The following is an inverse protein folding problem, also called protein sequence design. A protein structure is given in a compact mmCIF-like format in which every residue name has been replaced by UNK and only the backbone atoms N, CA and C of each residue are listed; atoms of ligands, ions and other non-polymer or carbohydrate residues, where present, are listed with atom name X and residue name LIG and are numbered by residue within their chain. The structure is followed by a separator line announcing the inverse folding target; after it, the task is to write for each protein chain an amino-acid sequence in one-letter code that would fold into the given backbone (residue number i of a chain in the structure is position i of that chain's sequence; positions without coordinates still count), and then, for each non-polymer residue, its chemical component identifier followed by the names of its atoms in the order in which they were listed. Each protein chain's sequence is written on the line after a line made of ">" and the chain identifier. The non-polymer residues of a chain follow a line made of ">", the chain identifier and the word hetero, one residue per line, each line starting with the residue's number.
data_IF_039213898396
#
_entry.id   IF_039213898396
#
_cell.length_a   1.000
_cell.length_b   1.000
_cell.length_c   1.000
_cell.angle_alpha   90.00
_cell.angle_beta   90.00
_cell.angle_gamma   90.00
#
_symmetry.space_group_name_H-M   'P 1'
#
loop_
_entity.id
_entity.type
_entity.pdbx_description
1 polymer ?
#
# COMPACT_ATOMS: atom_id res chain seq x y z
N UNK A 1 6.89 -14.36 15.12
CA UNK A 1 6.84 -14.50 13.17
C UNK A 1 6.95 -13.44 12.58
N UNK A 2 5.74 -12.93 12.86
CA UNK A 2 4.77 -11.45 11.59
C UNK A 2 6.32 -10.55 11.80
N UNK A 3 6.28 -9.84 13.27
CA UNK A 3 7.53 -9.03 13.52
C UNK A 3 8.98 -9.30 12.82
N UNK A 4 9.35 -10.29 13.25
CA UNK A 4 10.50 -10.98 12.44
C UNK A 4 10.14 -11.04 10.94
N UNK A 5 9.14 -11.26 10.00
CA UNK A 5 9.28 -10.72 8.79
C UNK A 5 8.63 -8.97 8.42
N UNK A 6 8.45 -8.95 9.06
CA UNK A 6 8.47 -7.38 8.99
C UNK A 6 9.22 -6.54 9.22
N UNK A 7 9.93 -6.96 10.10
CA UNK A 7 11.67 -6.09 9.91
C UNK A 7 12.78 -6.27 8.96
N UNK A 8 12.80 -7.88 8.29
CA UNK A 8 13.17 -8.09 6.80
C UNK A 8 12.63 -7.43 5.86
N UNK A 9 11.00 -7.69 5.78
CA UNK A 9 11.03 -6.53 4.52
C UNK A 9 11.08 -5.23 4.94
N UNK A 10 11.09 -4.56 6.13
CA UNK A 10 11.52 -2.93 6.14
C UNK A 10 12.77 -2.77 5.83
N UNK A 11 14.16 -3.77 6.34
CA UNK A 11 15.56 -3.78 6.03
C UNK A 11 15.94 -3.83 4.59
N UNK A 12 14.92 -4.52 3.63
CA UNK A 12 15.57 -4.61 2.55
C UNK A 12 15.12 -3.32 1.97
N UNK A 13 13.70 -3.07 1.71
CA UNK A 13 13.07 -2.00 1.31
C UNK A 13 14.30 -0.71 1.94
N UNK A 14 15.25 -0.70 3.11
CA UNK A 14 15.64 0.64 3.98
C UNK A 14 16.85 0.84 2.86
N UNK A 15 17.32 -0.43 2.45
CA UNK A 15 18.72 -0.65 1.61
C UNK A 15 17.96 -0.45 0.01
N UNK A 16 16.61 -0.02 -0.30
CA UNK A 16 17.07 0.15 -1.18
C UNK A 16 16.23 1.96 -1.72
N UNK A 17 16.58 2.59 -0.45
CA UNK A 17 16.24 4.29 -0.38
C UNK A 17 14.84 4.49 0.46
N UNK A 18 14.28 3.69 0.87
CA UNK A 18 13.03 3.95 1.59
C UNK A 18 12.91 4.53 2.87
N UNK A 19 12.48 5.53 3.34
CA UNK A 19 12.36 6.47 4.65
C UNK A 19 11.30 5.24 4.70
N UNK A 20 11.36 4.72 6.35
CA UNK A 20 10.51 4.32 7.42
C UNK A 20 9.82 5.63 7.68
N UNK A 21 8.51 4.84 8.51
CA UNK A 21 7.67 6.14 9.20
C UNK A 21 6.54 5.17 10.24
N UNK A 22 6.39 5.78 11.37
CA UNK A 22 5.83 5.51 12.18
C UNK A 22 4.08 5.97 11.91
N UNK A 23 2.88 5.60 11.77
CA UNK A 23 2.06 6.41 11.07
C UNK A 23 0.66 6.13 11.86
N UNK A 24 -0.45 6.81 11.97
CA UNK A 24 -1.84 6.61 12.73
C UNK A 24 -2.26 5.78 11.88
N UNK A 25 -3.04 4.81 12.46
CA UNK A 25 -4.23 4.02 12.19
C UNK A 25 -5.57 4.45 11.96
N UNK A 26 -5.86 5.03 12.62
CA UNK A 26 -7.01 6.54 12.63
C UNK A 26 -6.55 8.00 12.11
N UNK A 27 -7.45 7.92 10.96
CA UNK A 27 -7.64 9.27 10.02
C UNK A 27 -8.82 9.87 10.16
N UNK A 28 -8.52 11.06 9.38
CA UNK A 28 -9.43 11.95 8.82
C UNK A 28 -10.18 11.18 7.41
N UNK A 29 -11.85 11.58 7.49
CA UNK A 29 -12.12 11.51 6.46
C UNK A 29 -11.86 11.79 5.13
N UNK A 30 -11.28 13.11 4.94
CA UNK A 30 -10.60 13.73 3.84
C UNK A 30 -9.05 12.93 3.12
N UNK A 31 -8.43 12.19 4.13
CA UNK A 31 -7.27 11.72 4.06
C UNK A 31 -7.70 10.07 3.14
N UNK A 32 -8.78 9.60 3.38
CA UNK A 32 -9.16 8.72 2.77
C UNK A 32 -9.95 8.62 1.43
N UNK A 33 -10.61 10.46 1.26
CA UNK A 33 -10.51 10.90 -0.24
C UNK A 33 -9.85 10.90 -1.12
N UNK A 34 -8.33 11.50 -0.29
CA UNK A 34 -6.91 12.00 -0.89
C UNK A 34 -6.44 10.94 -1.64
N UNK A 35 -6.90 9.22 -1.36
CA UNK A 35 -6.02 7.72 -1.91
C UNK A 35 -7.19 7.36 -2.51
N UNK A 36 -8.76 7.81 -3.04
CA UNK A 36 -9.47 7.78 -3.55
C UNK A 36 -10.62 5.88 -2.83
N UNK A 37 -10.22 5.79 -1.63
CA UNK A 37 -10.95 5.25 -1.35
C UNK A 37 -12.08 5.56 -0.90
N UNK A 38 -12.34 6.85 -0.62
CA UNK A 38 -13.94 7.47 -0.48
C UNK A 38 -14.07 7.84 -1.85
N UNK A 39 -15.21 7.97 -2.16
CA UNK A 39 -16.56 7.69 -1.63
C UNK A 39 -16.62 5.98 -1.61
N UNK A 40 -16.23 5.32 -2.89
CA UNK A 40 -16.27 4.08 -3.06
C UNK A 40 -16.35 2.87 -2.28
N UNK A 41 -15.35 3.16 -1.73
CA UNK A 41 -15.28 1.61 -0.30
C UNK A 41 -15.55 2.47 0.88
N UNK A 42 -16.58 3.29 1.35
CA UNK A 42 -17.12 3.30 2.15
C UNK A 42 -17.29 2.25 3.32
N UNK A 43 -18.54 1.68 2.44
CA UNK A 43 -19.14 0.60 2.72
C UNK A 43 -18.01 -0.24 3.68
N UNK A 44 -16.74 -0.44 2.97
CA UNK A 44 -15.76 -1.75 3.57
C UNK A 44 -14.75 -1.03 4.31
N UNK A 45 -15.06 0.05 5.01
CA UNK A 45 -13.94 1.04 5.94
C UNK A 45 -14.76 0.74 7.27
N UNK A 46 -13.82 0.75 8.29
CA UNK A 46 -14.52 0.61 9.80
C UNK A 46 -14.21 1.98 10.01
N UNK A 47 -15.40 2.47 10.35
CA UNK A 47 -15.77 3.91 10.63
C UNK A 47 -15.69 4.18 12.49
N UNK A 48 -14.98 4.64 13.07
CA UNK A 48 -14.77 5.18 14.82
C UNK A 48 -15.01 6.70 14.48
N UNK A 49 -16.44 6.96 15.22
CA UNK A 49 -17.01 8.53 14.80
C UNK A 49 -16.85 9.11 13.49
N UNK A 50 -16.05 10.20 13.54
CA UNK A 50 -16.22 10.85 12.36
C UNK A 50 -14.77 10.10 11.74
N UNK A 51 -14.49 9.39 11.89
CA UNK A 51 -12.72 9.37 11.57
C UNK A 51 -12.86 7.60 11.07
N UNK A 52 -12.12 7.39 10.71
CA UNK A 52 -11.59 5.77 9.88
C UNK A 52 -10.28 5.50 10.03
N UNK A 53 -10.62 3.93 9.99
CA UNK A 53 -9.85 2.99 10.85
C UNK A 53 -9.02 2.80 9.14
N UNK A 54 -7.35 2.65 8.80
CA UNK A 54 -6.69 2.57 7.74
C UNK A 54 -7.10 1.10 7.06
N UNK A 55 -7.35 1.07 5.84
CA UNK A 55 -7.06 -0.28 4.97
C UNK A 55 -5.68 -0.66 4.30
N UNK A 56 -4.74 0.20 4.90
CA UNK A 56 -3.51 0.48 3.84
C UNK A 56 -2.47 1.30 4.48
N UNK A 57 -1.23 1.37 5.07
CA UNK A 57 -0.47 2.56 5.20
C UNK A 57 -0.51 3.72 3.86
N UNK A 58 -0.80 2.98 2.66
CA UNK A 58 -0.87 4.00 1.76
C UNK A 58 -1.32 5.45 1.98
N UNK A 59 -2.85 5.58 2.73
CA UNK A 59 -3.58 6.57 3.01
C UNK A 59 -3.02 7.62 4.09
N UNK A 60 -1.89 7.28 4.99
CA UNK A 60 -1.45 8.11 5.86
C UNK A 60 -0.07 8.28 5.25
N UNK A 61 0.89 7.67 4.37
CA UNK A 61 1.93 7.86 3.70
C UNK A 61 1.99 9.31 2.63
N UNK A 62 0.61 8.60 1.66
CA UNK A 62 0.42 9.58 0.45
C UNK A 62 0.05 10.91 0.92
N UNK A 63 -0.53 10.73 2.10
CA UNK A 63 -1.06 12.08 2.52
C UNK A 63 -0.33 12.91 3.23
N UNK A 64 1.49 12.61 3.41
CA UNK A 64 1.79 13.02 3.84
C UNK A 64 2.55 14.64 3.08
N UNK A 65 2.26 14.54 1.81
CA UNK A 65 2.54 15.94 1.02
C UNK A 65 1.39 16.50 1.10
N UNK A 66 0.22 16.16 1.93
CA UNK A 66 -1.00 16.82 1.57
C UNK A 66 -0.82 18.60 1.91
N UNK A 67 -1.46 19.53 0.65
CA UNK A 67 -1.79 20.54 1.27
C UNK A 67 0.29 21.07 0.82
N UNK A 68 1.03 20.38 0.57
CA UNK A 68 2.61 20.57 0.41
C UNK A 68 2.40 21.44 -1.20
N UNK A 69 4.16 21.94 -1.62
CA UNK A 69 5.00 21.97 -2.38
C UNK A 69 6.26 20.89 -2.28
N UNK A 70 6.07 20.07 -2.94
CA UNK A 70 7.23 19.39 -2.83
C UNK A 70 8.51 20.19 -3.18
N UNK A 71 9.95 19.77 -2.64
CA UNK A 71 11.17 20.39 -3.71
C UNK A 71 11.62 19.22 -4.90
N UNK A 72 11.86 19.69 -6.27
CA UNK A 72 11.95 18.51 -7.07
C UNK A 72 13.34 17.86 -6.69
N UNK A 73 14.32 18.59 -6.11
CA UNK A 73 15.41 17.61 -5.45
C UNK A 73 14.94 16.28 -4.34
N UNK A 74 13.71 16.67 -3.81
CA UNK A 74 13.50 15.34 -3.19
C UNK A 74 13.13 13.77 -3.74
N UNK A 75 12.63 13.87 -4.97
CA UNK A 75 12.31 13.50 -5.82
C UNK A 75 13.36 12.39 -6.86
N UNK A 76 12.87 11.03 -6.54
CA UNK A 76 11.73 10.18 -5.78
C UNK A 76 12.19 10.51 -4.49
N UNK A 77 11.16 10.38 -3.30
CA UNK A 77 10.65 10.24 -2.61
C UNK A 77 10.10 9.28 -2.35
N UNK A 78 10.95 8.28 -1.52
CA UNK A 78 10.65 6.93 -1.45
C UNK A 78 10.02 6.87 0.09
N UNK A 79 9.05 6.01 0.24
CA UNK A 79 8.58 5.96 1.69
C UNK A 79 8.12 4.62 1.84
N UNK A 80 7.98 4.38 3.33
CA UNK A 80 7.86 2.99 3.70
C UNK A 80 7.05 2.63 5.16
N UNK A 81 6.61 1.73 5.32
CA UNK A 81 6.07 1.96 6.60
C UNK A 81 4.87 0.38 6.87
N UNK A 82 5.25 -0.15 8.30
CA UNK A 82 5.04 -1.58 8.48
C UNK A 82 3.48 -0.81 9.36
N UNK A 83 2.19 -1.64 9.26
CA UNK A 83 1.22 -1.25 9.58
C UNK A 83 -0.08 -2.08 9.97
N UNK A 84 -1.08 -2.22 10.93
CA UNK A 84 -2.43 -2.65 11.10
C UNK A 84 -3.01 -2.00 9.78
N UNK A 85 -3.96 -2.89 9.37
CA UNK A 85 -4.54 -3.00 7.97
C UNK A 85 -5.61 -3.23 8.43
N UNK A 86 -7.22 -2.65 8.32
CA UNK A 86 -8.43 -2.86 8.43
C UNK A 86 -9.47 -2.83 7.29
N UNK A 87 -9.83 -4.13 7.09
CA UNK A 87 -10.95 -3.90 5.95
C UNK A 87 -12.56 -4.77 6.08
N UNK A 88 -13.36 -4.51 6.14
CA UNK A 88 -14.80 -5.18 6.14
C UNK A 88 -14.82 -6.25 5.32
N UNK A 89 -13.84 -6.46 4.17
CA UNK A 89 -14.53 -7.73 3.63
C UNK A 89 -16.06 -7.57 3.05
N UNK A 90 -16.73 -6.46 2.87
CA UNK A 90 -18.15 -6.82 2.72
C UNK A 90 -19.01 -7.01 1.19
N UNK A 91 -18.12 -7.10 0.49
CA UNK A 91 -18.62 -7.52 -0.67
C UNK A 91 -18.15 -9.62 -1.16
N UNK A 92 -17.17 -9.73 -0.10
CA UNK A 92 -16.48 -11.14 0.00
C UNK A 92 -17.26 -12.28 0.91
N UNK A 93 -18.57 -12.03 0.96
CA UNK A 93 -19.13 -13.11 1.42
C UNK A 93 -19.07 -14.47 1.02
N UNK A 94 -18.72 -15.43 2.06
CA UNK A 94 -18.56 -16.85 1.43
C UNK A 94 -17.06 -16.97 0.60
N UNK A 95 -16.29 -15.99 0.46
CA UNK A 95 -15.31 -16.24 -0.22
C UNK A 95 -13.51 -16.48 0.48
N UNK A 96 -13.29 -17.57 0.61
CA UNK A 96 -11.66 -17.51 1.32
C UNK A 96 -12.07 -17.32 2.48
N UNK A 97 -13.29 -18.23 3.06
CA UNK A 97 -13.43 -17.62 5.07
C UNK A 97 -12.75 -18.64 5.74
N UNK A 98 -11.67 -19.86 5.44
CA UNK A 98 -11.17 -20.30 6.13
C UNK A 98 -9.28 -20.13 5.89
N UNK A 99 -8.60 -19.95 6.96
CA UNK A 99 -7.00 -19.12 6.80
C UNK A 99 -6.70 -18.09 7.19
N UNK A 100 -5.34 -17.15 6.97
CA UNK A 100 -5.13 -15.94 7.06
C UNK A 100 -5.28 -15.29 5.44
N UNK A 101 -5.54 -15.85 4.65
CA UNK A 101 -5.24 -15.31 3.13
C UNK A 101 -6.44 -13.56 3.20
N UNK A 102 -7.63 -13.81 3.77
CA UNK A 102 -8.89 -12.92 3.64
C UNK A 102 -9.32 -12.57 5.27
N UNK A 103 -8.90 -11.56 5.88
CA UNK A 103 -8.93 -11.47 7.39
C UNK A 103 -9.68 -9.90 7.49
N UNK A 104 -10.36 -9.51 8.22
CA UNK A 104 -10.71 -8.33 8.95
C UNK A 104 -9.47 -7.02 8.83
N UNK A 105 -8.74 -7.63 9.81
CA UNK A 105 -7.30 -7.29 10.10
C UNK A 105 -5.90 -8.51 9.82
N UNK A 106 -4.99 -7.21 9.21
CA UNK A 106 -3.70 -8.00 8.62
C UNK A 106 -2.93 -7.01 8.90
N UNK A 107 -1.23 -7.38 8.95
CA UNK A 107 -0.15 -6.32 8.77
C UNK A 107 0.33 -6.22 7.09
N UNK A 108 0.80 -5.49 7.50
CA UNK A 108 1.30 -5.16 5.53
C UNK A 108 2.88 -3.96 6.26
N UNK A 109 3.21 -4.42 5.24
CA UNK A 109 4.81 -3.41 4.81
C UNK A 109 4.28 -2.74 3.32
N UNK A 110 4.32 -1.20 3.26
CA UNK A 110 3.52 -0.66 2.17
C UNK A 110 4.87 0.05 1.68
N UNK A 111 5.09 0.21 0.08
CA UNK A 111 5.61 1.15 -0.44
C UNK A 111 4.94 2.53 -1.22
N UNK A 112 5.34 3.72 -1.31
CA UNK A 112 4.96 4.79 -1.70
C UNK A 112 5.80 5.32 -2.25
N UNK A 113 5.65 6.02 -3.39
CA UNK A 113 6.47 6.96 -4.05
C UNK A 113 5.86 8.14 -4.38
N UNK A 114 6.79 9.65 -4.16
CA UNK A 114 6.31 10.68 -5.01
C UNK A 114 7.54 10.78 -6.20
N UNK A 115 7.34 11.02 -7.44
CA UNK A 115 7.97 10.65 -8.39
C UNK A 115 7.86 12.11 -9.20
N UNK A 116 8.54 12.42 -9.83
CA UNK A 116 8.55 13.44 -10.99
C UNK A 116 7.50 12.49 -11.77
N UNK A 117 6.39 13.39 -12.39
CA UNK A 117 5.19 12.71 -13.93
C UNK A 117 6.50 12.32 -15.14
N UNK A 118 7.38 12.85 -15.57
CA UNK A 118 8.13 12.25 -16.21
C UNK A 118 8.67 11.07 -16.27
N UNK A 119 8.38 10.09 -14.57
CA UNK A 119 9.34 9.59 -14.10
C UNK A 119 8.53 8.34 -13.49
N UNK A 120 7.59 8.74 -13.45
CA UNK A 120 6.12 8.07 -12.83
C UNK A 120 6.39 6.60 -13.24
N UNK A 121 6.31 6.17 -14.36
CA UNK A 121 6.49 4.48 -14.99
C UNK A 121 7.57 3.94 -14.86
N UNK A 122 8.97 5.03 -14.97
CA UNK A 122 10.30 4.05 -14.40
C UNK A 122 10.16 3.91 -13.23
N UNK A 123 9.62 4.74 -12.28
CA UNK A 123 9.52 4.46 -10.75
C UNK A 123 8.38 3.48 -10.37
N UNK A 124 7.43 2.93 -11.16
CA UNK A 124 6.85 2.03 -11.22
C UNK A 124 7.26 0.54 -11.49
N UNK A 125 7.85 0.54 -12.64
CA UNK A 125 8.79 -0.67 -12.94
C UNK A 125 9.46 -0.77 -11.82
N UNK A 126 10.60 0.21 -11.20
CA UNK A 126 11.31 0.04 -10.02
C UNK A 126 10.69 -0.60 -8.35
N UNK A 127 8.93 -0.33 -8.73
CA UNK A 127 8.49 -0.40 -7.03
C UNK A 127 8.30 -1.73 -7.61
N UNK A 128 7.63 -2.00 -8.22
CA UNK A 128 7.25 -3.75 -9.00
C UNK A 128 8.49 -4.77 -8.50
N UNK A 129 9.76 -4.35 -8.74
CA UNK A 129 10.97 -4.82 -8.96
C UNK A 129 11.46 -5.23 -7.00
N UNK A 130 11.29 -3.41 -6.38
CA UNK A 130 11.60 -3.79 -4.78
C UNK A 130 10.41 -4.54 -4.47
N UNK A 131 9.08 -4.80 -4.71
CA UNK A 131 8.07 -5.68 -4.20
C UNK A 131 9.15 -7.04 -4.30
N UNK A 132 9.29 -7.53 -5.93
CA UNK A 132 9.79 -8.84 -6.29
C UNK A 132 11.01 -9.41 -5.29
N UNK A 133 12.02 -8.69 -4.97
CA UNK A 133 12.80 -8.70 -4.35
C UNK A 133 12.53 -9.51 -3.31
N UNK A 134 11.44 -9.18 -2.03
CA UNK A 134 10.95 -9.91 -1.02
C UNK A 134 10.30 -11.05 -1.18
N UNK A 135 10.10 -11.25 -2.58
CA UNK A 135 9.85 -12.64 -2.73
C UNK A 135 11.21 -13.57 -3.20
N UNK A 136 12.07 -13.05 -3.82
CA UNK A 136 13.44 -13.80 -3.69
C UNK A 136 14.10 -14.14 -3.13
N UNK A 137 14.04 -12.93 -1.81
CA UNK A 137 14.77 -12.93 -0.44
C UNK A 137 14.15 -14.63 0.21
N UNK A 138 13.08 -14.63 0.56
CA UNK A 138 12.41 -15.85 0.93
C UNK A 138 11.99 -16.93 -0.26
N UNK A 139 12.75 -17.08 -1.46
CA UNK A 139 12.79 -17.77 -2.23
C UNK A 139 11.43 -18.69 -2.35
N UNK A 140 10.75 -17.99 -2.82
CA UNK A 140 9.13 -17.74 -3.35
C UNK A 140 9.40 -17.82 -4.72
N UNK A 141 8.43 -18.95 -5.31
CA UNK A 141 7.93 -18.76 -6.76
C UNK A 141 6.96 -18.32 -6.76
N UNK A 142 6.73 -17.12 -8.01
CA UNK A 142 5.83 -15.89 -8.02
C UNK A 142 5.79 -16.02 -9.62
N UNK A 143 4.73 -14.74 -10.10
CA UNK A 143 4.38 -14.90 -11.52
C UNK A 143 4.13 -13.15 -11.08
N UNK A 144 4.72 -12.05 -12.48
CA UNK A 144 4.02 -10.91 -12.30
C UNK A 144 2.76 -10.69 -13.48
N UNK A 145 2.08 -10.50 -13.40
CA UNK A 145 0.83 -9.99 -14.30
C UNK A 145 0.20 -8.60 -14.28
N UNK A 146 0.43 -8.14 -15.44
CA UNK A 146 -0.46 -6.50 -15.27
C UNK A 146 -1.84 -6.74 -15.77
N UNK A 147 -2.52 -5.68 -14.54
CA UNK A 147 -3.78 -6.03 -14.68
C UNK A 147 -4.63 -5.83 -16.12
N UNK A 148 -5.54 -5.81 -16.27
CA UNK A 148 -6.75 -5.64 -17.66
C UNK A 148 -7.07 -4.08 -16.68
N UNK A 149 -7.92 -3.71 -18.03
CA UNK A 149 -8.68 -2.52 -18.11
C UNK A 149 -10.02 -2.88 -16.95
N UNK A 150 -9.96 -3.45 -17.05
CA UNK A 150 -11.91 -4.56 -16.12
C UNK A 150 -11.37 -4.59 -14.85
N UNK A 151 -9.89 -4.90 -14.25
CA UNK A 151 -9.70 -5.12 -12.73
C UNK A 151 -8.25 -4.00 -12.18
N UNK A 152 -8.29 -2.88 -13.16
CA UNK A 152 -7.32 -1.80 -12.80
C UNK A 152 -8.77 -1.00 -11.56
N UNK A 153 -7.78 -0.68 -10.32
CA UNK A 153 -8.63 0.11 -9.62
C UNK A 153 -9.05 1.39 -9.74
N UNK A 154 -9.93 2.25 -9.03
CA UNK A 154 -10.44 3.49 -9.70
C UNK A 154 -9.19 4.40 -9.81
N UNK A 155 -8.29 4.82 -8.62
CA UNK A 155 -7.18 5.39 -8.28
C UNK A 155 -6.13 5.02 -9.23
N UNK A 156 -6.05 3.74 -10.12
CA UNK A 156 -4.82 3.80 -10.92
C UNK A 156 -4.86 3.61 -11.99
N UNK A 157 -3.87 4.24 -13.03
CA UNK A 157 -3.58 4.09 -14.12
C UNK A 157 -2.98 3.01 -14.60
N UNK A 158 -2.16 2.21 -13.94
CA UNK A 158 -1.47 0.77 -14.34
C UNK A 158 -1.06 0.35 -13.50
N UNK A 159 -1.10 -0.72 -13.10
CA UNK A 159 -0.99 -1.75 -11.58
C UNK A 159 -0.30 -3.40 -11.97
N UNK A 160 0.45 -3.69 -11.35
CA UNK A 160 1.25 -5.03 -11.58
C UNK A 160 0.69 -5.80 -10.03
N UNK A 161 0.19 -7.07 -10.18
CA UNK A 161 0.05 -7.80 -8.91
C UNK A 161 1.19 -9.29 -9.37
N UNK A 162 1.39 -9.60 -7.57
CA UNK A 162 2.47 -10.39 -8.05
C UNK A 162 1.71 -11.92 -7.06
N UNK A 163 1.58 -12.68 -7.80
CA UNK A 163 0.88 -13.68 -7.44
C UNK A 163 2.02 -15.03 -7.01
N UNK A 164 1.58 -15.57 -5.58
CA UNK A 164 2.62 -16.58 -4.71
C UNK A 164 2.66 -17.85 -4.97
#
# INVERSE_FOLDING_TARGET
>A
MVRYIADILLKEHRKRGYKEYFLPVLVNRENMYGTGQLPKFEDDAYKVDDQFLIPTAEVPLTNMARNEILNFQELPKKLTSFTQCFRRESGSAGRDTRGMIRLHQFNKVELVKFAHPDKSYDELEEMTKDAENILQVFNLPYRVIELCTGDVGFSSAKTYDLEV
#
